data_IF_812353603145
#
_entry.id   IF_812353603145
#
_cell.length_a   1.000
_cell.length_b   1.000
_cell.length_c   1.000
_cell.angle_alpha   90.00
_cell.angle_beta   90.00
_cell.angle_gamma   90.00
#
_symmetry.space_group_name_H-M   'P 1'
#
loop_
_entity.id
_entity.type
_entity.pdbx_description
1 polymer ?
#
# COMPACT_ATOMS: atom_id res chain seq x y z
N UNK A 1 -5.02 -3.16 -6.08
CA UNK A 1 -3.77 -3.68 -6.78
C UNK A 1 -2.92 -2.76 -5.41
N UNK A 2 -2.70 -1.69 -5.56
CA UNK A 2 -1.98 -0.98 -4.41
C UNK A 2 -2.07 -1.93 -3.24
N UNK A 3 -3.88 -2.17 -2.94
CA UNK A 3 -4.38 -2.32 -1.63
C UNK A 3 -3.89 -3.74 -1.27
N UNK A 4 -3.94 -4.56 -2.47
CA UNK A 4 -3.45 -5.71 -2.11
C UNK A 4 -1.97 -6.25 -2.42
N UNK A 5 -1.34 -5.09 -2.44
CA UNK A 5 0.31 -5.11 -2.30
C UNK A 5 0.10 -4.19 -0.94
N UNK A 6 -0.26 -4.12 -0.07
CA UNK A 6 -0.29 -3.62 1.16
C UNK A 6 -1.00 -4.50 2.47
N UNK A 7 -2.06 -5.46 2.03
CA UNK A 7 -3.23 -6.32 2.58
C UNK A 7 -1.95 -7.21 2.58
N UNK A 8 -1.24 -7.85 3.83
CA UNK A 8 -0.49 -8.93 4.16
C UNK A 8 -1.56 -9.89 4.06
N UNK A 9 -2.23 -10.43 4.38
CA UNK A 9 -3.43 -10.86 4.50
C UNK A 9 -3.82 -11.90 3.39
N UNK A 10 -3.78 -10.74 2.45
CA UNK A 10 -4.43 -11.17 0.66
C UNK A 10 -3.62 -12.18 0.67
N UNK A 11 -4.17 -13.37 -0.32
CA UNK A 11 -3.34 -14.37 -0.98
C UNK A 11 -2.66 -13.63 -2.03
N UNK A 12 -3.31 -12.30 -2.49
CA UNK A 12 -2.37 -11.57 -3.77
C UNK A 12 -1.25 -10.75 -3.48
N UNK A 13 -1.07 -11.12 -1.98
CA UNK A 13 -0.06 -9.52 -1.61
C UNK A 13 1.29 -9.97 -2.47
N UNK A 14 1.92 -10.79 -2.19
CA UNK A 14 3.43 -10.81 -2.99
C UNK A 14 3.15 -11.15 -4.37
N UNK A 15 2.43 -11.59 -5.10
CA UNK A 15 2.49 -10.97 -6.57
C UNK A 15 2.07 -9.69 -7.01
N UNK A 16 0.67 -9.18 -6.17
CA UNK A 16 0.82 -7.52 -5.91
C UNK A 16 2.24 -6.27 -5.81
N UNK A 17 2.75 -6.84 -4.68
CA UNK A 17 4.13 -6.37 -4.29
C UNK A 17 4.89 -6.71 -5.22
N UNK A 18 5.45 -7.62 -5.81
CA UNK A 18 6.36 -8.40 -7.10
C UNK A 18 6.30 -6.58 -7.95
N UNK A 19 4.89 -7.18 -8.60
CA UNK A 19 4.35 -6.29 -9.55
C UNK A 19 4.82 -5.17 -9.53
N UNK A 20 4.59 -4.17 -8.42
CA UNK A 20 4.77 -2.82 -8.50
C UNK A 20 6.00 -2.45 -8.04
N UNK A 21 7.07 -3.12 -7.77
CA UNK A 21 8.18 -3.23 -7.34
C UNK A 21 9.01 -3.34 -8.70
N UNK A 22 8.48 -4.58 -9.32
CA UNK A 22 8.96 -4.49 -11.09
C UNK A 22 8.93 -3.59 -11.90
N UNK A 23 7.62 -2.56 -11.49
CA UNK A 23 7.20 -1.36 -12.17
C UNK A 23 7.86 0.03 -11.83
N UNK A 24 8.13 -0.36 -10.51
CA UNK A 24 8.83 1.22 -10.22
C UNK A 24 10.22 1.20 -10.16
N UNK A 25 10.62 -0.29 -10.71
CA UNK A 25 12.61 -0.49 -10.84
C UNK A 25 12.80 -0.16 -12.50
N UNK A 26 11.46 -0.59 -13.05
CA UNK A 26 11.67 -0.25 -14.23
C UNK A 26 12.04 0.90 -14.92
N UNK A 27 13.20 1.02 -15.90
CA UNK A 27 13.49 2.14 -16.76
C UNK A 27 12.42 2.75 -17.13
N UNK A 28 11.34 2.68 -17.39
CA UNK A 28 10.34 3.77 -17.34
C UNK A 28 9.95 4.72 -16.34
N UNK A 29 9.68 5.47 -16.62
CA UNK A 29 9.32 6.74 -15.20
C UNK A 29 8.06 6.50 -15.39
N UNK A 30 7.13 5.23 -14.15
CA UNK A 30 5.83 5.70 -14.10
C UNK A 30 4.98 6.64 -13.23
N UNK A 31 4.15 7.44 -13.67
CA UNK A 31 3.49 8.08 -12.85
C UNK A 31 2.51 7.89 -12.63
N UNK A 32 2.38 8.02 -11.45
CA UNK A 32 1.36 7.61 -10.42
C UNK A 32 -0.08 8.90 -10.14
N UNK A 33 -0.96 9.01 -10.48
CA UNK A 33 -1.85 10.32 -10.57
C UNK A 33 -2.10 10.37 -9.36
N UNK A 34 -2.03 11.87 -8.30
CA UNK A 34 -2.22 12.40 -7.65
C UNK A 34 -3.97 11.49 -6.84
N UNK A 35 -4.85 11.68 -7.56
CA UNK A 35 -6.23 11.37 -7.80
C UNK A 35 -6.29 9.35 -7.03
N UNK A 36 -5.29 8.64 -7.64
CA UNK A 36 -5.16 7.01 -7.11
C UNK A 36 -4.85 7.17 -5.94
N UNK A 37 -3.22 7.96 -5.48
CA UNK A 37 -2.38 7.97 -4.57
C UNK A 37 -3.37 8.36 -3.26
N UNK A 38 -5.01 9.18 -3.41
CA UNK A 38 -5.51 10.00 -2.51
C UNK A 38 -6.53 8.77 -2.41
N UNK A 39 -7.20 7.86 -3.51
CA UNK A 39 -7.89 7.23 -3.70
C UNK A 39 -7.27 5.73 -2.53
N UNK A 40 -6.48 5.66 -2.75
CA UNK A 40 -5.38 4.21 -2.11
C UNK A 40 -5.58 4.80 -0.46
N UNK A 41 -4.76 5.80 -0.27
CA UNK A 41 -4.71 6.47 1.24
C UNK A 41 -6.02 6.39 1.75
N UNK A 42 -7.04 7.48 0.96
CA UNK A 42 -7.92 6.99 2.16
C UNK A 42 -8.84 5.75 2.23
N UNK A 43 -8.85 4.34 1.51
CA UNK A 43 -8.96 3.16 1.45
C UNK A 43 -8.57 2.44 2.39
N UNK A 44 -6.61 2.62 2.45
CA UNK A 44 -5.97 1.84 3.18
C UNK A 44 -5.96 1.87 4.56
N UNK A 45 -6.54 3.68 4.42
CA UNK A 45 -6.96 4.32 6.15
C UNK A 45 -8.03 4.11 6.93
N UNK A 46 -9.00 3.41 5.76
CA UNK A 46 -10.58 3.30 6.16
C UNK A 46 -10.46 2.41 7.57
N UNK A 47 -10.80 2.71 8.75
CA UNK A 47 -10.97 1.75 9.70
C UNK A 47 -11.84 0.54 9.03
N UNK A 48 -12.00 0.61 8.77
CA UNK A 48 -13.42 -0.70 7.91
C UNK A 48 -12.91 -1.68 7.02
N UNK A 49 -11.65 -1.71 6.60
CA UNK A 49 -10.85 -1.83 5.02
C UNK A 49 -9.36 -2.50 6.21
N UNK A 50 -8.36 -2.33 7.29
CA UNK A 50 -7.98 -2.68 8.11
C UNK A 50 -8.48 -3.47 9.41
N UNK A 51 -8.78 -4.60 8.94
CA UNK A 51 -8.44 -5.67 10.27
C UNK A 51 -7.15 -5.95 10.75
N UNK A 52 -6.10 -5.35 10.14
CA UNK A 52 -4.78 -4.99 10.66
C UNK A 52 -4.31 -3.99 10.32
N UNK A 53 -4.42 -2.52 11.25
CA UNK A 53 -3.73 -1.27 10.59
C UNK A 53 -2.33 -1.41 11.16
N UNK A 54 -1.68 -1.04 10.41
CA UNK A 54 -0.12 -0.81 10.07
C UNK A 54 -0.02 -0.25 11.35
N UNK A 55 0.73 -0.58 12.62
CA UNK A 55 1.13 0.41 13.91
C UNK A 55 2.61 1.19 13.60
N UNK A 56 2.12 2.47 13.21
CA UNK A 56 3.48 3.34 13.64
C UNK A 56 4.36 3.37 14.83
N UNK A 57 5.44 3.29 14.53
CA UNK A 57 6.64 3.47 15.87
C UNK A 57 5.68 4.11 17.03
N UNK A 58 5.78 3.21 17.95
CA UNK A 58 5.41 3.12 19.61
C UNK A 58 6.35 4.29 19.71
N UNK A 59 5.48 5.85 20.19
CA UNK A 59 5.21 6.90 20.67
C UNK A 59 6.16 6.95 21.91
N UNK A 60 7.49 7.15 22.04
CA UNK A 60 8.42 6.99 22.83
C UNK A 60 7.87 8.10 24.26
N UNK A 61 7.06 7.55 25.20
CA UNK A 61 7.18 8.03 26.41
C UNK A 61 8.16 9.01 26.30
N UNK A 62 8.40 10.63 26.65
CA UNK A 62 8.88 11.95 27.17
C UNK A 62 8.76 11.64 28.70
#
# INVERSE_FOLDING_TARGET
MLLYAVDESSAHNVAAASWLEEVLAGDSRVGLPWQTIGAFLRIATHPRVAENPLSGPPLGDT
#
